data_IF_131111693146
#
_entry.id   IF_131111693146
#
_cell.length_a   1.000
_cell.length_b   1.000
_cell.length_c   1.000
_cell.angle_alpha   90.00
_cell.angle_beta   90.00
_cell.angle_gamma   90.00
#
_symmetry.space_group_name_H-M   'P 1'
#
loop_
_entity.id
_entity.type
_entity.pdbx_description
1 polymer ?
#
# COMPACT_ATOMS: atom_id res chain seq x y z
N UNK A 1 -6.42 4.23 -12.00
CA UNK A 1 -6.03 5.52 -10.56
C UNK A 1 -6.94 5.27 -9.32
N UNK A 2 -6.15 4.49 -8.73
CA UNK A 2 -7.59 4.52 -7.55
C UNK A 2 -6.46 5.30 -6.14
N UNK A 3 -7.20 5.94 -5.69
CA UNK A 3 -6.96 6.95 -4.36
C UNK A 3 -7.17 6.33 -2.96
N UNK A 4 -5.83 5.87 -2.19
CA UNK A 4 -5.88 5.84 -1.11
C UNK A 4 -6.09 6.50 -0.15
N UNK A 5 -6.20 6.25 1.31
CA UNK A 5 -6.16 7.00 2.44
C UNK A 5 -5.66 6.68 3.93
N UNK A 6 -4.90 7.51 4.30
CA UNK A 6 -4.03 6.58 5.32
C UNK A 6 -4.72 7.84 6.25
N UNK A 7 -3.93 7.21 7.82
CA UNK A 7 -4.12 8.27 8.91
C UNK A 7 -3.25 9.49 8.59
N UNK A 8 -2.50 9.77 7.97
CA UNK A 8 -0.98 10.52 7.64
C UNK A 8 -1.99 11.63 6.82
N UNK A 9 -2.54 10.89 5.81
CA UNK A 9 -2.80 12.21 4.32
C UNK A 9 -3.87 10.62 3.43
N UNK A 10 -3.53 11.10 2.08
CA UNK A 10 -4.69 10.34 1.24
C UNK A 10 -3.36 10.43 -0.10
N UNK A 11 -3.74 9.76 -1.50
CA UNK A 11 -2.19 9.57 -2.16
C UNK A 11 -3.07 8.94 -3.31
N UNK A 12 -3.11 9.09 -5.00
CA UNK A 12 -3.17 8.28 -6.07
C UNK A 12 -2.47 7.41 -6.08
N UNK A 13 -2.62 6.32 -6.19
CA UNK A 13 -2.52 4.72 -6.83
C UNK A 13 -1.88 4.49 -7.88
N UNK A 14 -0.78 4.32 -8.70
CA UNK A 14 -0.23 5.12 -10.17
C UNK A 14 -0.53 3.81 -10.91
N UNK A 15 -1.26 3.92 -11.97
CA UNK A 15 -1.37 2.58 -13.10
C UNK A 15 0.40 1.66 -12.78
N UNK A 16 -0.15 0.34 -12.45
CA UNK A 16 1.06 -1.20 -12.20
C UNK A 16 2.14 -0.47 -10.90
N UNK A 17 1.85 0.20 -10.29
CA UNK A 17 2.29 0.34 -8.40
C UNK A 17 1.38 -0.49 -8.08
N UNK A 18 1.96 -1.43 -6.33
CA UNK A 18 1.68 -2.06 -5.64
C UNK A 18 1.03 -1.32 -4.76
N UNK A 19 0.22 -1.57 -3.72
CA UNK A 19 -0.28 -0.53 -2.32
C UNK A 19 1.22 -0.38 -1.96
N UNK A 20 2.31 -1.03 -1.47
CA UNK A 20 3.46 -1.21 -1.10
C UNK A 20 4.34 -0.19 -1.85
N UNK A 21 4.69 -0.33 -2.92
CA UNK A 21 4.85 1.07 -4.38
C UNK A 21 4.72 2.10 -3.71
N UNK A 22 3.27 2.86 -3.94
CA UNK A 22 2.66 3.76 -3.52
C UNK A 22 3.09 4.16 -2.00
N UNK A 23 2.48 3.51 -1.20
CA UNK A 23 3.33 3.33 0.40
C UNK A 23 4.49 4.49 0.49
N UNK A 24 5.38 3.63 -0.39
CA UNK A 24 7.08 4.04 0.13
C UNK A 24 7.39 5.04 -0.54
N UNK A 25 6.60 5.60 -1.63
CA UNK A 25 6.72 6.41 -2.56
C UNK A 25 6.57 8.15 -2.31
N UNK A 26 4.70 7.36 -1.21
CA UNK A 26 4.93 8.89 -0.29
C UNK A 26 5.83 9.13 1.05
N UNK A 27 6.22 8.40 0.95
CA UNK A 27 7.33 8.59 2.84
C UNK A 27 6.91 7.71 3.31
N UNK A 28 5.37 6.98 3.46
CA UNK A 28 5.22 5.99 4.78
C UNK A 28 6.37 4.95 5.06
N UNK A 29 6.12 5.11 6.59
CA UNK A 29 7.64 4.22 7.64
C UNK A 29 6.57 2.81 7.04
N UNK A 30 6.71 1.87 6.08
CA UNK A 30 5.97 0.24 6.56
C UNK A 30 7.04 -0.73 6.10
N UNK A 31 6.69 -1.42 7.13
CA UNK A 31 7.58 -3.29 7.34
C UNK A 31 7.37 -3.96 5.90
N UNK A 32 8.38 -3.84 5.28
CA UNK A 32 8.56 -5.21 4.08
C UNK A 32 9.86 -5.84 4.15
N UNK A 33 9.63 -7.23 3.46
CA UNK A 33 10.56 -7.94 3.33
C UNK A 33 10.90 -8.18 1.76
N UNK A 34 9.93 -9.05 1.46
CA UNK A 34 10.01 -10.01 0.23
C UNK A 34 9.51 -9.40 -1.31
N UNK A 35 8.49 -8.28 -1.32
CA UNK A 35 7.87 -8.03 -2.61
C UNK A 35 6.72 -8.82 -3.02
N UNK A 36 6.92 -10.02 -2.56
CA UNK A 36 6.92 -11.55 -3.46
C UNK A 36 5.08 -11.70 -2.53
N UNK A 37 4.75 -11.17 -2.08
CA UNK A 37 3.82 -11.37 -1.30
C UNK A 37 3.57 -12.76 -0.11
N UNK A 38 4.80 -13.68 -0.25
CA UNK A 38 5.13 -14.75 0.65
C UNK A 38 5.32 -14.30 2.24
N UNK A 39 5.86 -13.12 2.60
CA UNK A 39 6.55 -13.03 4.08
C UNK A 39 5.77 -12.43 4.77
N UNK A 40 4.67 -11.90 4.18
CA UNK A 40 3.44 -11.00 5.02
C UNK A 40 3.98 -9.93 5.68
N UNK A 41 5.18 -9.11 5.76
CA UNK A 41 5.87 -8.25 6.66
C UNK A 41 5.11 -6.89 6.61
N UNK A 42 4.67 -6.45 5.13
CA UNK A 42 3.95 -5.50 4.63
C UNK A 42 2.59 -5.42 4.95
N UNK A 43 1.55 -6.15 5.99
CA UNK A 43 0.30 -6.25 5.95
C UNK A 43 0.03 -4.85 6.77
N UNK A 44 -0.76 -4.74 6.61
CA UNK A 44 -1.86 -2.94 6.76
C UNK A 44 -2.99 -3.87 6.97
N UNK A 45 -3.67 -3.53 8.31
CA UNK A 45 -5.61 -3.46 8.24
C UNK A 45 -6.21 -2.86 6.93
N UNK A 46 -7.13 -3.26 6.17
CA UNK A 46 -8.07 -2.49 5.60
C UNK A 46 -9.24 -2.06 6.74
N UNK A 47 -9.58 -0.49 7.04
CA UNK A 47 -10.31 -0.08 7.31
C UNK A 47 -11.73 0.07 6.62
N UNK A 48 -11.82 0.25 5.42
CA UNK A 48 -12.87 0.38 4.42
C UNK A 48 -12.15 0.35 3.25
N UNK A 49 -13.41 -0.17 2.38
CA UNK A 49 -13.34 -0.58 0.30
C UNK A 49 -12.78 -1.94 0.44
N UNK A 50 -12.08 -2.08 -0.95
CA UNK A 50 -12.10 -3.65 -1.65
C UNK A 50 -10.43 -3.91 -2.03
N UNK A 51 -10.34 -5.06 -1.97
CA UNK A 51 -8.68 -5.33 -3.15
C UNK A 51 -8.83 -6.21 -3.70
N UNK A 52 -7.86 -6.01 -4.92
CA UNK A 52 -7.81 -7.15 -5.62
C UNK A 52 -6.65 -7.45 -5.89
N UNK A 53 -5.97 -8.46 -6.17
CA UNK A 53 -5.00 -9.21 -6.32
C UNK A 53 -4.17 -10.05 -7.43
#
# INVERSE_FOLDING_TARGET
MSRVFTWDGSFELLDGETLLDGLERQGYDVEYQCRAGYCGSCRTPLLDGEVEY
#
